data_IF_138169920044
#
_entry.id   IF_138169920044
#
_cell.length_a   1.000
_cell.length_b   1.000
_cell.length_c   1.000
_cell.angle_alpha   90.00
_cell.angle_beta   90.00
_cell.angle_gamma   90.00
#
_symmetry.space_group_name_H-M   'P 1'
#
loop_
_entity.id
_entity.type
_entity.pdbx_description
1 polymer ?
#
# COMPACT_ATOMS: atom_id res chain seq x y z
N UNK A 1 -40.97 34.33 30.98
CA UNK A 1 -38.88 34.20 31.10
C UNK A 1 -38.30 34.75 30.02
N UNK A 2 -37.99 36.03 30.64
CA UNK A 2 -37.40 37.25 30.12
C UNK A 2 -35.28 36.63 29.08
N UNK A 3 -35.71 36.59 27.74
CA UNK A 3 -34.65 36.12 27.38
C UNK A 3 -33.10 36.88 27.57
N UNK A 4 -31.49 36.33 28.19
CA UNK A 4 -31.25 36.89 28.92
C UNK A 4 -29.85 37.58 27.18
N UNK A 5 -29.70 38.77 27.12
CA UNK A 5 -29.17 39.22 26.52
C UNK A 5 -27.85 39.35 25.40
N UNK A 6 -27.40 38.36 26.49
CA UNK A 6 -26.02 38.01 26.19
C UNK A 6 -25.21 36.41 25.29
N UNK A 7 -26.32 36.34 24.69
CA UNK A 7 -26.11 34.89 23.66
C UNK A 7 -25.24 35.48 22.71
N UNK A 8 -24.20 34.85 22.39
CA UNK A 8 -23.21 35.27 20.84
C UNK A 8 -24.49 34.74 20.06
N UNK A 9 -24.50 35.52 19.27
CA UNK A 9 -24.52 35.35 17.88
C UNK A 9 -23.70 34.01 16.86
N UNK A 10 -24.52 33.10 16.55
CA UNK A 10 -23.98 32.47 15.81
C UNK A 10 -22.72 33.09 14.71
N UNK A 11 -21.39 32.68 14.73
CA UNK A 11 -20.66 33.31 14.05
C UNK A 11 -20.64 32.32 12.62
N UNK A 12 -21.16 32.35 11.91
CA UNK A 12 -21.21 32.16 10.60
C UNK A 12 -21.97 32.32 9.79
N UNK A 13 -22.00 33.07 8.25
CA UNK A 13 -22.63 32.71 7.36
C UNK A 13 -22.30 31.26 7.00
N UNK A 14 -23.41 30.89 6.19
CA UNK A 14 -23.83 29.57 5.55
C UNK A 14 -22.58 29.64 4.52
N UNK A 15 -21.62 28.81 4.52
CA UNK A 15 -20.37 28.34 4.02
C UNK A 15 -21.54 27.03 4.03
N UNK A 16 -21.49 26.88 2.20
CA UNK A 16 -22.58 25.47 1.66
C UNK A 16 -21.23 24.43 2.27
N UNK A 17 -21.81 23.28 2.78
CA UNK A 17 -20.86 22.13 2.95
C UNK A 17 -19.93 21.16 1.47
N UNK A 18 -18.93 21.87 1.43
CA UNK A 18 -18.03 20.74 0.90
C UNK A 18 -18.56 20.04 -0.24
N UNK A 19 -18.11 19.36 -1.13
CA UNK A 19 -18.66 18.17 -2.11
C UNK A 19 -17.75 17.35 -1.69
N UNK A 20 -17.42 15.91 -1.32
CA UNK A 20 -16.86 14.93 -1.02
C UNK A 20 -15.70 15.12 -1.97
N UNK A 21 -15.11 15.58 -3.12
CA UNK A 21 -13.96 15.70 -3.94
C UNK A 21 -13.24 17.18 -3.41
N UNK A 22 -14.26 18.49 -3.24
CA UNK A 22 -13.28 19.32 -2.64
C UNK A 22 -12.75 18.90 -1.22
N UNK A 23 -13.48 18.22 -0.18
CA UNK A 23 -13.10 17.41 0.82
C UNK A 23 -11.86 16.77 0.82
N UNK A 24 -11.39 16.11 0.01
CA UNK A 24 -10.61 15.12 -0.02
C UNK A 24 -9.15 15.77 -0.99
N UNK A 25 -9.70 17.03 -1.39
CA UNK A 25 -8.80 18.05 -2.28
C UNK A 25 -7.96 18.48 -0.93
N UNK A 26 -8.99 19.34 -0.35
CA UNK A 26 -8.59 20.01 0.63
C UNK A 26 -7.80 19.02 1.82
N UNK A 27 -7.99 18.25 2.49
CA UNK A 27 -7.48 17.04 3.26
C UNK A 27 -6.05 16.49 2.69
N UNK A 28 -6.13 16.16 1.60
CA UNK A 28 -4.92 15.81 0.77
C UNK A 28 -3.83 16.67 0.78
N UNK A 29 -4.07 17.55 0.32
CA UNK A 29 -3.24 19.32 0.62
C UNK A 29 -2.29 19.51 1.87
N UNK A 30 -3.06 19.06 2.59
CA UNK A 30 -3.02 19.29 4.25
C UNK A 30 -1.96 18.23 4.93
N UNK A 31 -1.90 17.04 4.08
CA UNK A 31 -0.91 16.04 4.53
C UNK A 31 0.62 16.14 4.70
N UNK A 32 1.19 16.32 5.56
CA UNK A 32 3.13 16.63 5.38
C UNK A 32 3.65 16.07 5.16
N UNK A 33 4.70 16.27 4.41
CA UNK A 33 6.12 14.82 3.70
C UNK A 33 6.73 14.28 5.37
N UNK A 34 6.58 13.23 5.58
CA UNK A 34 8.04 12.78 6.43
C UNK A 34 9.30 13.59 5.85
N UNK A 35 10.17 13.93 6.77
CA UNK A 35 11.50 13.87 6.42
C UNK A 35 12.55 12.95 5.95
N UNK A 36 13.35 12.67 4.78
CA UNK A 36 13.89 11.10 4.39
C UNK A 36 15.06 11.51 5.23
N UNK A 37 15.58 12.57 5.84
CA UNK A 37 16.58 12.47 6.84
C UNK A 37 16.11 12.09 8.35
N UNK A 38 15.10 12.63 8.91
CA UNK A 38 14.55 12.58 10.58
C UNK A 38 13.77 11.38 10.57
N UNK A 39 12.87 11.42 9.85
CA UNK A 39 11.39 10.78 9.92
C UNK A 39 12.04 8.95 9.11
N UNK A 40 13.06 8.75 10.11
CA UNK A 40 13.38 7.53 8.98
C UNK A 40 14.17 5.99 9.84
N UNK A 41 13.98 4.84 9.63
CA UNK A 41 14.83 4.36 10.29
C UNK A 41 15.29 3.22 9.47
N UNK A 42 16.55 2.44 9.82
CA UNK A 42 17.32 1.04 9.37
C UNK A 42 16.62 0.21 9.59
N UNK A 43 16.24 -0.67 8.88
CA UNK A 43 15.29 -2.36 9.05
C UNK A 43 16.06 -3.39 8.45
N UNK A 44 16.16 -4.51 9.22
CA UNK A 44 16.78 -6.11 8.23
C UNK A 44 15.67 -5.85 7.13
N UNK A 45 15.91 -6.88 5.60
CA UNK A 45 15.56 -7.49 4.91
C UNK A 45 14.17 -7.91 5.14
N UNK A 46 14.29 -8.72 6.37
CA UNK A 46 13.13 -9.46 6.54
C UNK A 46 11.86 -9.12 7.08
N UNK A 47 12.55 -7.59 7.90
CA UNK A 47 11.11 -6.93 8.42
C UNK A 47 10.63 -5.67 7.51
N UNK A 48 11.30 -5.43 6.03
CA UNK A 48 11.13 -4.46 5.36
C UNK A 48 10.02 -4.79 4.27
N UNK A 49 9.12 -5.90 4.76
CA UNK A 49 7.69 -6.04 3.88
C UNK A 49 7.13 -4.94 4.37
N UNK A 50 6.51 -4.27 3.11
CA UNK A 50 5.27 -3.31 3.17
C UNK A 50 5.72 -2.36 3.95
N UNK A 51 7.16 -1.79 3.78
CA UNK A 51 7.54 -0.78 4.36
C UNK A 51 8.11 0.26 3.17
N UNK A 52 8.14 1.72 3.30
CA UNK A 52 8.45 2.90 2.08
C UNK A 52 10.09 3.07 2.21
N UNK A 53 10.77 2.92 0.96
CA UNK A 53 12.06 3.34 1.31
C UNK A 53 12.32 4.79 1.05
N UNK A 54 13.03 5.16 2.17
CA UNK A 54 13.53 6.84 1.97
C UNK A 54 14.35 7.38 1.15
N UNK A 55 15.40 6.29 1.03
CA UNK A 55 16.29 6.73 -0.01
C UNK A 55 16.24 5.83 -1.35
N UNK A 56 17.22 5.93 -1.98
CA UNK A 56 16.81 5.34 -3.07
C UNK A 56 18.13 4.16 -2.76
N UNK A 57 17.74 3.11 -3.63
CA UNK A 57 18.83 1.85 -3.23
C UNK A 57 19.63 2.28 -5.01
N UNK A 58 20.99 2.04 -4.40
CA UNK A 58 22.27 1.92 -5.84
C UNK A 58 22.68 -0.40 -5.35
N UNK A 59 22.55 -0.40 -6.48
CA UNK A 59 23.42 -1.68 -6.65
C UNK A 59 25.26 -1.32 -6.08
N UNK A 60 25.63 -2.43 -5.82
CA UNK A 60 27.00 -2.04 -5.03
C UNK A 60 27.66 -3.63 -6.35
N UNK A 61 26.64 -4.60 -7.12
CA UNK A 61 27.41 -5.55 -7.62
C UNK A 61 27.21 -5.20 -9.23
N UNK A 62 27.79 -6.22 -9.94
CA UNK A 62 26.83 -6.44 -11.22
C UNK A 62 25.84 -7.51 -11.38
N UNK A 63 25.25 -7.75 -12.37
CA UNK A 63 24.40 -8.82 -11.95
C UNK A 63 23.99 -9.05 -14.15
N UNK A 64 24.01 -10.21 -14.07
CA UNK A 64 24.78 -11.21 -12.81
C UNK A 64 26.28 -11.16 -12.99
N UNK A 65 26.58 -11.61 -11.98
CA UNK A 65 28.03 -11.42 -11.51
C UNK A 65 29.18 -11.72 -12.45
N UNK A 66 28.80 -12.37 -12.79
CA UNK A 66 30.32 -12.71 -13.67
C UNK A 66 29.23 -13.87 -14.79
N UNK A 67 30.13 -14.01 -16.05
CA UNK A 67 29.63 -14.70 -17.00
C UNK A 67 28.94 -16.12 -16.96
N UNK A 68 27.88 -16.02 -17.66
CA UNK A 68 27.28 -17.84 -16.68
C UNK A 68 26.39 -18.58 -18.18
N UNK A 69 26.40 -19.89 -17.80
CA UNK A 69 24.98 -20.50 -18.68
C UNK A 69 23.89 -20.48 -18.68
N UNK A 70 23.36 -20.10 -20.08
CA UNK A 70 21.80 -19.91 -19.52
C UNK A 70 20.83 -21.29 -19.43
N UNK A 71 21.82 -22.30 -20.00
CA UNK A 71 21.78 -23.34 -20.47
C UNK A 71 22.31 -24.66 -20.02
N UNK A 72 22.46 -26.06 -20.27
CA UNK A 72 22.79 -27.27 -19.72
C UNK A 72 23.07 -27.57 -21.10
N UNK A 73 24.60 -27.81 -21.34
CA UNK A 73 25.56 -28.00 -22.73
C UNK A 73 26.79 -28.39 -22.33
N UNK A 74 27.20 -27.51 -23.11
CA UNK A 74 28.82 -27.49 -23.44
C UNK A 74 29.62 -26.03 -23.79
N UNK A 75 29.91 -25.71 -22.76
CA UNK A 75 31.22 -24.38 -23.15
C UNK A 75 32.00 -24.86 -24.04
N UNK A 76 32.24 -23.98 -25.21
CA UNK A 76 33.52 -24.32 -26.26
C UNK A 76 33.64 -22.57 -26.44
N UNK A 77 34.60 -22.79 -27.86
CA UNK A 77 35.06 -21.50 -28.19
C UNK A 77 33.95 -21.57 -29.24
N UNK A 78 33.70 -20.58 -30.11
CA UNK A 78 32.50 -20.28 -31.05
C UNK A 78 33.54 -20.68 -32.52
N UNK A 79 34.36 -19.88 -32.48
CA UNK A 79 35.55 -20.45 -33.37
C UNK A 79 36.05 -22.13 -33.93
N UNK A 80 35.43 -22.47 -32.88
CA UNK A 80 36.19 -24.33 -33.08
C UNK A 80 34.74 -24.86 -33.87
N UNK A 81 33.96 -24.16 -33.76
CA UNK A 81 32.14 -24.83 -33.93
C UNK A 81 31.40 -24.30 -34.83
N UNK A 82 32.01 -22.82 -35.31
CA UNK A 82 31.07 -22.26 -36.34
C UNK A 82 30.56 -22.96 -37.83
N UNK A 83 31.22 -24.10 -38.08
CA UNK A 83 30.69 -24.75 -39.31
C UNK A 83 30.09 -26.23 -39.01
N UNK A 84 29.81 -26.62 -37.84
CA UNK A 84 29.40 -27.87 -37.53
C UNK A 84 28.04 -28.03 -37.89
N UNK A 85 27.50 -29.06 -38.44
CA UNK A 85 26.36 -29.63 -38.64
C UNK A 85 26.18 -31.20 -38.33
N UNK A 86 25.14 -31.33 -38.89
CA UNK A 86 24.22 -32.83 -38.31
C UNK A 86 25.43 -33.99 -39.11
N UNK A 87 25.56 -33.32 -40.49
CA UNK A 87 26.09 -34.26 -41.50
C UNK A 87 27.98 -34.25 -41.36
N UNK A 88 28.37 -33.13 -40.87
CA UNK A 88 29.52 -33.15 -40.93
C UNK A 88 29.62 -32.34 -38.84
N UNK A 89 30.07 -33.12 -37.91
CA UNK A 89 29.43 -32.80 -36.43
C UNK A 89 31.21 -32.59 -36.12
N UNK A 90 31.36 -31.57 -35.38
CA UNK A 90 32.50 -31.05 -35.28
C UNK A 90 32.65 -31.67 -33.57
N UNK A 91 34.07 -32.67 -33.61
CA UNK A 91 34.17 -33.49 -32.27
C UNK A 91 35.60 -32.43 -31.16
N UNK A 92 35.00 -32.50 -30.33
CA UNK A 92 36.16 -31.73 -29.38
C UNK A 92 36.00 -32.51 -27.87
N UNK A 93 37.02 -32.54 -27.26
CA UNK A 93 37.82 -32.98 -26.40
C UNK A 93 37.07 -32.51 -25.19
N UNK A 94 36.30 -33.56 -23.52
CA UNK A 94 35.75 -32.85 -22.79
C UNK A 94 36.53 -33.00 -21.87
N UNK A 95 36.90 -31.73 -20.86
CA UNK A 95 38.15 -31.51 -20.47
C UNK A 95 37.90 -31.52 -18.68
N UNK A 96 36.65 -30.99 -18.59
CA UNK A 96 36.05 -30.51 -17.12
C UNK A 96 34.71 -30.88 -16.99
N UNK A 97 34.36 -31.06 -15.77
CA UNK A 97 32.53 -30.40 -15.75
C UNK A 97 32.68 -29.47 -14.93
N UNK A 98 31.81 -28.61 -15.06
CA UNK A 98 31.66 -27.03 -14.65
C UNK A 98 29.93 -26.90 -13.81
N UNK A 99 29.92 -27.31 -12.38
CA UNK A 99 28.14 -27.63 -12.09
C UNK A 99 28.18 -25.85 -11.22
N UNK A 100 27.29 -25.88 -10.81
CA UNK A 100 26.87 -23.99 -10.86
C UNK A 100 27.51 -23.96 -9.28
N UNK A 101 28.04 -23.10 -8.76
CA UNK A 101 28.47 -22.43 -7.61
C UNK A 101 30.03 -23.07 -7.43
N UNK A 102 30.60 -23.48 -8.83
CA UNK A 102 32.19 -23.82 -9.51
C UNK A 102 32.89 -22.68 -10.18
N UNK A 103 33.85 -22.55 -9.52
CA UNK A 103 34.90 -21.26 -10.35
C UNK A 103 35.90 -22.44 -10.85
N UNK A 104 35.91 -22.25 -12.17
CA UNK A 104 36.74 -23.16 -13.23
C UNK A 104 38.03 -22.16 -13.25
N UNK A 105 39.25 -23.30 -12.65
CA UNK A 105 40.64 -22.95 -12.61
C UNK A 105 41.48 -22.96 -13.47
N UNK A 106 40.94 -22.91 -15.02
CA UNK A 106 41.62 -23.59 -17.01
C UNK A 106 40.99 -23.14 -17.54
N UNK A 107 41.60 -22.71 -18.79
CA UNK A 107 41.45 -22.31 -19.74
C UNK A 107 40.74 -23.24 -21.19
N UNK A 108 40.15 -22.93 -21.75
CA UNK A 108 39.82 -23.87 -22.89
C UNK A 108 40.67 -23.48 -24.00
N UNK A 109 41.39 -24.84 -24.38
CA UNK A 109 42.02 -24.69 -25.95
C UNK A 109 41.44 -24.60 -27.19
N UNK A 110 41.72 -24.53 -28.53
CA UNK A 110 41.51 -25.19 -29.29
C UNK A 110 41.09 -26.15 -29.36
N UNK A 111 39.84 -27.00 -29.52
CA UNK A 111 39.63 -28.57 -29.56
C UNK A 111 39.32 -28.96 -28.30
N UNK A 112 38.83 -28.01 -27.48
CA UNK A 112 38.43 -28.83 -25.79
C UNK A 112 36.68 -28.32 -25.82
N UNK A 113 36.01 -28.95 -24.80
CA UNK A 113 34.63 -28.26 -24.36
C UNK A 113 34.93 -28.75 -23.04
N UNK A 114 33.98 -27.82 -22.37
CA UNK A 114 33.78 -28.36 -21.06
C UNK A 114 32.21 -27.95 -20.84
N UNK A 115 31.77 -29.46 -19.64
CA UNK A 115 30.28 -29.79 -19.14
C UNK A 115 30.32 -28.35 -18.57
N UNK A 116 29.04 -28.05 -18.74
CA UNK A 116 28.70 -26.77 -17.91
C UNK A 116 27.05 -27.16 -17.93
N UNK A 117 26.68 -26.85 -16.57
CA UNK A 117 25.46 -26.81 -16.27
C UNK A 117 25.01 -25.20 -16.36
N UNK A 118 23.57 -25.18 -16.14
CA UNK A 118 22.44 -23.74 -16.26
C UNK A 118 23.22 -22.99 -14.99
N UNK A 119 23.76 -21.76 -14.88
CA UNK A 119 24.07 -20.69 -13.93
C UNK A 119 25.77 -20.97 -13.74
N UNK A 120 26.24 -22.68 -14.04
CA UNK A 120 27.69 -22.54 -13.70
C UNK A 120 28.24 -20.78 -14.24
N UNK A 121 29.72 -20.73 -13.66
CA UNK A 121 30.22 -19.53 -14.35
C UNK A 121 31.18 -20.59 -15.72
N UNK A 122 31.36 -19.06 -16.59
CA UNK A 122 32.04 -19.47 -18.18
C UNK A 122 33.26 -19.74 -17.60
N UNK A 123 34.22 -20.93 -18.21
CA UNK A 123 35.69 -21.03 -18.30
C UNK A 123 36.42 -19.74 -19.22
N UNK A 124 37.15 -19.54 -18.93
CA UNK A 124 38.16 -19.13 -19.88
C UNK A 124 38.77 -19.28 -21.02
N UNK A 125 38.60 -18.69 -21.92
CA UNK A 125 38.70 -19.25 -23.09
C UNK A 125 37.47 -19.34 -23.77
N UNK A 126 36.43 -19.82 -23.19
CA UNK A 126 35.13 -20.39 -23.68
C UNK A 126 34.25 -19.01 -24.06
N UNK A 127 33.54 -18.77 -25.08
CA UNK A 127 32.69 -17.60 -25.18
C UNK A 127 31.05 -18.14 -25.76
N UNK A 128 31.12 -19.23 -25.87
CA UNK A 128 29.17 -19.88 -26.33
C UNK A 128 29.08 -21.14 -25.81
N UNK A 129 27.87 -21.39 -25.54
CA UNK A 129 27.03 -22.85 -24.82
C UNK A 129 26.44 -23.78 -25.67
N UNK A 130 26.80 -24.84 -26.24
CA UNK A 130 25.94 -25.32 -27.07
C UNK A 130 24.94 -26.45 -26.03
N UNK A 131 23.77 -26.40 -26.57
CA UNK A 131 22.98 -27.14 -25.01
C UNK A 131 23.02 -28.92 -25.56
N UNK A 132 23.12 -29.37 -24.55
CA UNK A 132 23.16 -30.18 -24.71
C UNK A 132 22.60 -31.40 -26.01
N UNK A 133 20.84 -31.42 -25.70
CA UNK A 133 20.28 -31.93 -27.35
C UNK A 133 20.98 -31.65 -28.50
N UNK A 134 22.24 -30.37 -28.88
CA UNK A 134 22.42 -30.61 -29.78
C UNK A 134 23.66 -31.27 -30.19
N UNK A 135 23.91 -32.00 -29.09
CA UNK A 135 25.58 -32.76 -29.38
C UNK A 135 25.23 -33.76 -28.95
N UNK A 136 25.82 -34.76 -29.02
CA UNK A 136 26.14 -36.20 -28.72
C UNK A 136 27.24 -36.52 -28.03
N UNK A 137 27.58 -37.15 -26.83
CA UNK A 137 28.70 -37.50 -26.24
C UNK A 137 28.86 -39.03 -26.28
N UNK A 138 30.64 -39.26 -26.51
CA UNK A 138 30.88 -40.42 -27.11
C UNK A 138 32.52 -40.72 -26.17
N UNK A 139 32.47 -41.17 -24.95
CA UNK A 139 33.27 -41.39 -24.20
C UNK A 139 33.94 -39.96 -23.56
N UNK A 140 34.87 -39.38 -23.86
CA UNK A 140 35.41 -38.57 -23.25
C UNK A 140 35.40 -36.94 -24.50
N UNK A 141 34.99 -37.50 -25.52
CA UNK A 141 34.46 -36.58 -26.73
C UNK A 141 32.86 -36.03 -26.72
N UNK A 142 32.64 -34.77 -27.43
CA UNK A 142 31.61 -34.16 -27.74
C UNK A 142 31.26 -34.12 -29.00
N UNK A 143 30.68 -34.69 -29.62
CA UNK A 143 30.47 -33.90 -31.25
C UNK A 143 29.33 -33.02 -31.41
N UNK A 144 29.33 -31.72 -31.41
CA UNK A 144 28.58 -30.72 -31.72
C UNK A 144 28.10 -30.86 -33.11
N UNK A 145 26.48 -30.82 -33.12
CA UNK A 145 25.39 -31.49 -34.58
C UNK A 145 24.67 -30.08 -35.18
N UNK A 146 25.33 -28.53 -34.05
CA UNK A 146 24.49 -28.02 -34.82
C UNK A 146 25.42 -26.65 -35.09
N UNK A 147 25.45 -25.49 -35.62
CA UNK A 147 26.56 -24.33 -35.69
C UNK A 147 25.75 -23.32 -34.82
N UNK A 148 26.17 -23.09 -33.56
CA UNK A 148 25.56 -21.69 -32.52
C UNK A 148 25.50 -20.82 -32.75
N UNK A 149 25.25 -19.83 -32.32
CA UNK A 149 25.11 -18.30 -32.58
C UNK A 149 26.69 -18.35 -32.06
N UNK A 150 27.42 -16.77 -32.35
CA UNK A 150 28.38 -16.68 -31.33
C UNK A 150 28.03 -15.62 -30.13
N UNK A 151 28.58 -16.22 -29.02
CA UNK A 151 28.04 -16.15 -27.70
C UNK A 151 26.57 -16.70 -27.20
N UNK A 152 25.78 -17.41 -27.92
CA UNK A 152 24.88 -18.11 -27.85
C UNK A 152 24.62 -18.93 -26.49
N UNK A 153 23.40 -18.71 -25.97
CA UNK A 153 23.33 -19.23 -24.21
C UNK A 153 24.78 -18.50 -23.25
N UNK A 154 25.28 -17.68 -23.36
CA UNK A 154 26.14 -16.98 -22.31
C UNK A 154 25.19 -16.02 -22.24
N UNK A 155 25.27 -15.87 -20.53
CA UNK A 155 24.78 -14.24 -19.65
C UNK A 155 25.59 -13.57 -19.82
N UNK A 156 26.22 -12.50 -20.00
CA UNK A 156 27.30 -12.13 -19.81
C UNK A 156 27.16 -11.15 -18.75
N UNK A 157 28.29 -10.92 -17.87
CA UNK A 157 28.41 -10.00 -16.23
C UNK A 157 27.74 -8.85 -16.98
N UNK A 158 27.14 -8.45 -15.87
CA UNK A 158 26.32 -6.87 -15.53
C UNK A 158 25.18 -6.83 -16.69
N UNK A 159 24.58 -7.86 -17.77
CA UNK A 159 23.69 -7.37 -18.90
C UNK A 159 22.16 -7.54 -18.42
N UNK A 160 22.00 -7.51 -17.04
CA UNK A 160 20.85 -6.89 -16.47
C UNK A 160 21.08 -5.79 -15.47
N UNK A 161 21.99 -5.52 -14.97
CA UNK A 161 22.32 -4.06 -14.26
C UNK A 161 23.69 -4.10 -13.85
N UNK A 162 24.32 -2.85 -14.10
CA UNK A 162 25.95 -2.92 -13.71
C UNK A 162 25.81 -2.30 -11.85
N UNK A 163 27.01 -2.18 -11.41
CA UNK A 163 27.53 -1.92 -10.18
C UNK A 163 27.49 0.21 -10.14
N UNK A 164 26.55 0.69 -9.04
CA UNK A 164 26.33 1.60 -9.18
C UNK A 164 24.97 2.27 -9.99
N UNK A 165 24.46 1.55 -10.87
CA UNK A 165 22.81 1.90 -11.49
C UNK A 165 21.70 1.73 -9.99
N UNK A 166 20.86 2.55 -9.98
CA UNK A 166 19.92 2.42 -9.30
C UNK A 166 18.59 1.33 -9.53
N UNK A 167 19.07 0.62 -8.42
CA UNK A 167 17.58 -0.66 -8.72
C UNK A 167 16.26 0.05 -8.27
N UNK A 168 16.18 0.50 -6.60
CA UNK A 168 14.84 1.27 -6.25
C UNK A 168 14.76 2.62 -6.25
N UNK A 169 14.38 3.69 -6.65
CA UNK A 169 13.53 4.88 -6.62
C UNK A 169 13.52 5.13 -4.68
N UNK A 170 13.75 6.43 -3.68
CA UNK A 170 12.78 6.69 -2.85
C UNK A 170 11.66 6.25 -3.41
N UNK A 171 10.80 6.32 -2.27
CA UNK A 171 9.45 6.16 -1.96
C UNK A 171 8.56 4.75 -2.73
N UNK A 172 9.28 4.16 -2.81
CA UNK A 172 9.02 2.78 -3.13
C UNK A 172 8.58 1.72 -2.49
N UNK A 173 7.04 1.38 -2.37
CA UNK A 173 7.29 0.20 -1.47
C UNK A 173 7.77 -1.08 -1.74
N UNK A 174 8.40 -1.88 -0.42
CA UNK A 174 8.44 -2.65 -0.58
C UNK A 174 7.97 -4.23 -0.33
N UNK A 175 7.57 -4.69 -1.68
CA UNK A 175 7.06 -6.04 -1.67
C UNK A 175 8.10 -7.23 -1.85
N UNK A 176 7.66 -8.46 -2.12
CA UNK A 176 8.50 -9.64 -2.31
C UNK A 176 9.16 -8.97 -3.36
N UNK A 177 9.13 -8.40 -4.63
CA UNK A 177 9.72 -8.42 -5.72
C UNK A 177 10.91 -7.29 -5.75
N UNK A 178 10.66 -6.15 -4.62
CA UNK A 178 11.81 -5.63 -4.34
C UNK A 178 12.54 -5.66 -3.59
N UNK A 179 12.01 -6.88 -2.48
CA UNK A 179 13.05 -7.64 -1.73
C UNK A 179 13.86 -8.15 -2.15
N UNK A 180 13.07 -9.40 -3.29
CA UNK A 180 13.66 -10.55 -4.20
C UNK A 180 15.03 -9.43 -5.07
N UNK A 181 15.04 -8.36 -5.51
CA UNK A 181 15.67 -7.35 -6.03
C UNK A 181 17.03 -7.19 -5.06
N UNK A 182 16.38 -6.88 -3.60
CA UNK A 182 17.85 -6.34 -2.55
C UNK A 182 18.09 -7.19 -1.97
N UNK A 183 17.73 -8.52 -1.74
CA UNK A 183 18.45 -9.78 -1.55
C UNK A 183 19.53 -10.01 -2.50
N UNK A 184 19.38 -10.11 -3.87
CA UNK A 184 20.39 -10.93 -4.85
C UNK A 184 21.31 -9.67 -5.27
N UNK A 185 21.06 -8.21 -4.99
CA UNK A 185 22.25 -7.23 -4.32
C UNK A 185 22.98 -7.28 -3.16
N UNK A 186 23.09 -8.04 -2.32
CA UNK A 186 23.09 -8.34 -1.28
C UNK A 186 23.37 -7.13 0.01
N UNK A 187 22.24 -6.65 -0.18
CA UNK A 187 21.39 -5.80 0.94
C UNK A 187 20.74 -5.72 1.81
N UNK A 188 20.88 -6.49 3.32
CA UNK A 188 20.92 -6.81 4.16
C UNK A 188 19.85 -5.65 5.30
N UNK A 189 20.49 -4.50 4.97
CA UNK A 189 18.92 -3.75 5.25
C UNK A 189 19.43 -2.40 4.56
N UNK A 190 18.08 -1.97 5.01
CA UNK A 190 17.66 -0.57 4.49
C UNK A 190 16.95 0.63 4.61
N UNK A 191 17.24 1.89 4.69
CA UNK A 191 16.68 2.77 5.09
C UNK A 191 15.64 3.26 4.68
N UNK A 192 14.13 3.07 5.18
CA UNK A 192 13.32 3.55 5.12
C UNK A 192 12.48 4.58 6.11
N UNK A 193 11.35 4.90 5.59
CA UNK A 193 9.92 5.93 6.82
C UNK A 193 9.83 5.25 7.69
N UNK A 194 10.05 5.45 8.82
CA UNK A 194 9.45 5.29 9.93
C UNK A 194 7.74 4.89 9.84
N UNK A 195 7.36 4.30 10.61
CA UNK A 195 5.36 4.07 10.74
C UNK A 195 4.95 5.64 11.06
N UNK A 196 3.97 6.17 10.00
CA UNK A 196 3.30 7.13 10.85
C UNK A 196 2.28 6.77 11.88
N UNK A 197 2.33 7.33 13.18
CA UNK A 197 1.87 7.22 14.49
C UNK A 197 0.29 7.85 14.54
N UNK A 198 -0.94 6.91 14.43
CA UNK A 198 -2.24 7.34 14.61
C UNK A 198 -2.40 7.85 16.16
N UNK A 199 -2.96 8.24 16.66
CA UNK A 199 -3.51 8.47 17.88
C UNK A 199 -5.47 8.44 17.60
N UNK A 200 -5.67 7.43 18.36
CA UNK A 200 -6.96 7.32 18.16
C UNK A 200 -7.75 7.07 19.80
N UNK A 201 -9.01 7.92 20.04
CA UNK A 201 -9.88 7.80 20.88
C UNK A 201 -11.15 7.85 20.52
N UNK A 202 -12.41 7.13 21.39
CA UNK A 202 -13.63 7.16 21.13
C UNK A 202 -14.55 8.14 22.05
N UNK A 203 -15.16 8.98 21.72
CA UNK A 203 -16.19 9.96 22.81
C UNK A 203 -17.50 9.34 22.77
N UNK A 204 -18.23 9.65 23.94
CA UNK A 204 -19.47 9.11 24.40
C UNK A 204 -19.50 8.37 25.83
N UNK A 205 -20.73 9.51 26.07
CA UNK A 205 -21.36 8.52 27.58
C UNK A 205 -21.75 7.28 27.95
N UNK A 206 -22.35 6.66 26.67
CA UNK A 206 -22.79 6.27 26.06
C UNK A 206 -22.14 4.44 25.95
N UNK A 207 -20.88 4.81 25.88
CA UNK A 207 -19.94 3.52 25.30
C UNK A 207 -18.90 3.22 26.25
N UNK A 208 -18.91 1.79 26.64
CA UNK A 208 -18.26 1.08 27.42
C UNK A 208 -17.08 -0.16 26.21
N UNK A 209 -16.18 -0.45 27.47
CA UNK A 209 -14.82 -1.55 26.22
C UNK A 209 -15.72 -3.25 26.99
N UNK A 210 -14.60 -3.81 25.90
CA UNK A 210 -15.39 -5.34 25.67
C UNK A 210 -15.84 -5.84 26.66
N UNK A 211 -14.78 -5.86 28.04
CA UNK A 211 -14.71 -6.58 29.23
C UNK A 211 -15.92 -6.01 30.19
N UNK A 212 -17.13 -4.89 29.79
CA UNK A 212 -17.54 -4.83 30.60
C UNK A 212 -19.17 -5.31 30.47
N UNK A 213 -19.75 -5.65 31.34
CA UNK A 213 -21.20 -6.00 30.75
C UNK A 213 -22.38 -4.87 30.79
N UNK A 214 -22.83 -4.90 29.61
CA UNK A 214 -23.56 -3.74 28.82
C UNK A 214 -24.73 -3.73 29.77
N UNK A 215 -25.09 -2.30 30.55
CA UNK A 215 -26.40 -1.85 31.04
C UNK A 215 -27.13 -1.38 29.49
N UNK A 216 -28.84 -1.15 30.09
CA UNK A 216 -29.76 -0.15 29.43
C UNK A 216 -28.99 1.52 28.56
N UNK A 217 -28.81 1.34 27.79
CA UNK A 217 -28.21 2.64 27.16
C UNK A 217 -26.97 2.29 26.89
N UNK A 218 -26.25 1.55 27.36
CA UNK A 218 -24.38 1.49 26.88
C UNK A 218 -24.45 0.83 25.86
N UNK A 219 -23.24 1.24 24.86
CA UNK A 219 -23.02 0.30 23.52
C UNK A 219 -21.21 0.01 24.16
N UNK A 220 -21.02 -0.70 23.02
CA UNK A 220 -19.52 -1.30 23.04
C UNK A 220 -19.05 -0.42 22.03
N UNK A 221 -17.90 0.17 22.17
CA UNK A 221 -16.86 0.95 21.66
C UNK A 221 -16.30 -0.04 20.33
N UNK A 222 -17.00 -0.40 19.47
CA UNK A 222 -16.08 -1.41 18.19
C UNK A 222 -15.57 -0.34 17.41
N UNK A 223 -15.43 1.08 17.44
CA UNK A 223 -14.57 1.66 16.22
C UNK A 223 -13.66 1.97 16.57
N UNK A 224 -13.22 2.16 17.70
CA UNK A 224 -11.53 2.00 18.05
C UNK A 224 -10.53 0.62 17.94
N UNK A 225 -11.39 -0.04 18.26
CA UNK A 225 -11.18 -1.55 17.44
C UNK A 225 -10.63 -1.56 15.88
N UNK A 226 -11.98 -1.53 15.27
CA UNK A 226 -12.05 -1.30 13.69
C UNK A 226 -11.00 0.02 13.10
N UNK A 227 -10.82 0.99 13.71
CA UNK A 227 -9.81 1.84 13.63
C UNK A 227 -8.52 1.75 13.82
N UNK A 228 -7.73 0.88 14.92
CA UNK A 228 -6.62 0.20 14.73
C UNK A 228 -5.98 -0.53 13.89
N UNK A 229 -7.30 -1.71 13.62
CA UNK A 229 -7.17 -2.91 12.75
C UNK A 229 -6.84 -2.16 11.24
N UNK A 230 -7.46 -1.21 10.97
CA UNK A 230 -7.16 -0.36 9.66
C UNK A 230 -6.18 0.34 9.82
N UNK A 231 -5.55 1.11 10.70
CA UNK A 231 -4.49 1.57 10.94
C UNK A 231 -3.67 0.84 10.38
N UNK A 232 -3.29 -0.25 11.27
CA UNK A 232 -2.32 -1.52 11.13
C UNK A 232 -2.39 -1.67 9.24
N UNK A 233 -3.64 -2.23 9.14
CA UNK A 233 -3.43 -2.65 7.72
C UNK A 233 -2.44 -1.33 6.56
N UNK A 234 -2.74 -0.28 7.02
CA UNK A 234 -2.08 0.60 6.48
C UNK A 234 -1.09 1.10 6.37
N UNK A 235 -0.19 0.35 7.21
CA UNK A 235 1.38 0.73 7.59
C UNK A 235 1.34 1.46 8.48
N UNK A 236 0.78 2.22 9.53
CA UNK A 236 0.62 3.27 10.31
C UNK A 236 0.55 1.95 12.02
N UNK A 237 0.90 3.20 12.93
CA UNK A 237 1.23 2.23 14.42
C UNK A 237 -0.03 3.00 14.72
N UNK A 238 -1.31 2.37 15.58
CA UNK A 238 -2.18 2.84 16.00
C UNK A 238 -1.81 3.00 17.76
N UNK A 239 -2.07 4.35 18.22
CA UNK A 239 -1.92 4.54 19.89
C UNK A 239 -2.93 4.76 20.42
N UNK A 240 -3.44 4.09 21.37
CA UNK A 240 -5.09 3.75 21.74
C UNK A 240 -5.48 4.73 23.15
N UNK A 241 -5.96 5.72 23.03
CA UNK A 241 -6.34 6.37 23.97
C UNK A 241 -7.68 5.74 24.95
N UNK A 242 -8.47 5.33 24.30
CA UNK A 242 -9.55 4.91 24.95
C UNK A 242 -10.97 5.24 25.02
N UNK A 243 -11.81 5.48 25.13
CA UNK A 243 -12.77 5.92 25.49
C UNK A 243 -12.95 7.32 26.68
N UNK A 244 -13.46 8.61 25.99
CA UNK A 244 -13.37 9.74 26.92
C UNK A 244 -14.47 10.25 26.94
N UNK A 245 -15.15 10.31 28.86
CA UNK A 245 -16.19 10.85 28.44
C UNK A 245 -16.38 12.71 27.92
N UNK A 246 -17.99 12.58 27.51
CA UNK A 246 -18.11 13.92 27.22
C UNK A 246 -18.09 14.94 27.73
N UNK A 247 -16.68 15.66 28.11
CA UNK A 247 -16.64 16.67 29.16
C UNK A 247 -15.52 17.47 28.36
N UNK A 248 -15.18 18.05 28.44
CA UNK A 248 -14.36 19.31 28.35
C UNK A 248 -12.68 19.22 28.22
N UNK A 249 -12.60 19.04 29.76
CA UNK A 249 -11.86 19.16 30.37
C UNK A 249 -10.73 17.55 29.94
N UNK A 250 -11.49 16.24 30.00
CA UNK A 250 -11.04 15.25 29.77
C UNK A 250 -10.41 14.97 27.89
N UNK A 251 -11.36 15.76 27.06
CA UNK A 251 -11.52 16.01 25.76
C UNK A 251 -10.10 16.69 25.61
N UNK A 252 -10.05 17.79 26.25
CA UNK A 252 -8.59 18.59 25.85
C UNK A 252 -7.22 17.92 26.61
N UNK A 253 -7.41 17.28 27.81
CA UNK A 253 -6.60 16.59 28.09
C UNK A 253 -5.78 15.47 27.37
N UNK A 254 -6.56 14.73 26.82
CA UNK A 254 -7.09 13.52 25.63
C UNK A 254 -6.44 14.06 24.14
N UNK A 255 -6.83 15.39 23.73
CA UNK A 255 -6.33 16.06 22.74
C UNK A 255 -5.31 16.49 22.55
N UNK A 256 -4.85 17.19 23.42
CA UNK A 256 -3.41 17.44 23.90
C UNK A 256 -2.24 16.38 23.85
N UNK A 257 -2.50 15.36 24.53
CA UNK A 257 -1.56 13.79 24.42
C UNK A 257 -1.67 13.99 23.34
N UNK A 258 -2.48 13.34 22.57
CA UNK A 258 -2.29 12.94 21.26
C UNK A 258 -1.88 13.60 20.34
N UNK A 259 -1.64 15.09 20.03
CA UNK A 259 -1.35 15.67 19.38
C UNK A 259 0.22 15.73 19.74
N UNK A 260 0.54 16.13 20.95
CA UNK A 260 1.84 15.57 21.44
C UNK A 260 3.02 13.95 20.77
N UNK A 261 2.19 13.20 20.93
CA UNK A 261 2.33 11.95 20.51
C UNK A 261 2.18 11.28 19.02
N UNK A 262 1.51 12.07 18.04
CA UNK A 262 1.21 11.36 17.19
C UNK A 262 1.17 12.31 16.03
N UNK A 263 1.27 11.47 14.67
CA UNK A 263 1.21 12.41 13.09
C UNK A 263 -0.34 12.75 12.47
N UNK A 264 -0.75 11.72 13.20
CA UNK A 264 -2.78 11.82 13.06
C UNK A 264 -3.02 11.49 13.96
N UNK A 265 -4.12 12.77 14.07
CA UNK A 265 -5.41 12.39 15.74
C UNK A 265 -6.57 12.04 14.91
N UNK A 266 -7.16 10.57 14.97
CA UNK A 266 -8.67 10.52 15.17
C UNK A 266 -9.26 10.47 16.15
N UNK A 267 -10.54 10.97 16.32
CA UNK A 267 -11.67 10.88 17.16
C UNK A 267 -12.75 10.28 16.68
N UNK A 268 -13.57 9.60 17.19
CA UNK A 268 -14.66 8.71 16.66
C UNK A 268 -16.14 9.54 17.72
N UNK A 269 -16.61 10.08 17.49
CA UNK A 269 -18.21 10.13 18.32
C UNK A 269 -17.38 12.00 18.82
N UNK A 270 -18.37 12.36 18.97
CA UNK A 270 -18.17 14.20 19.44
C UNK A 270 -18.20 14.97 18.56
N UNK A 271 -18.55 14.47 17.42
CA UNK A 271 -18.60 15.57 16.22
C UNK A 271 -19.98 15.92 15.34
N UNK A 272 -20.91 15.74 16.52
CA UNK A 272 -22.61 16.17 16.10
C UNK A 272 -22.48 17.10 15.65
N UNK A 273 -23.66 17.67 14.85
CA UNK A 273 -23.85 19.21 14.45
C UNK A 273 -25.11 19.70 15.59
N UNK A 274 -24.65 19.34 16.51
CA UNK A 274 -25.66 19.89 17.76
C UNK A 274 -25.40 21.47 18.68
N UNK A 275 -25.79 22.05 19.83
CA UNK A 275 -25.81 23.04 19.98
C UNK A 275 -24.29 23.25 21.31
N UNK A 276 -23.99 22.16 20.85
CA UNK A 276 -22.70 21.51 21.90
C UNK A 276 -21.56 20.56 21.50
N UNK A 277 -20.87 21.66 20.22
CA UNK A 277 -19.46 21.21 19.96
C UNK A 277 -17.96 21.32 20.79
N UNK A 278 -17.98 20.60 21.72
CA UNK A 278 -17.03 20.93 22.63
C UNK A 278 -15.82 20.40 21.90
N UNK A 279 -15.52 19.92 21.07
CA UNK A 279 -14.40 19.43 20.18
C UNK A 279 -13.96 20.79 19.12
N UNK A 280 -15.01 21.22 18.54
CA UNK A 280 -13.89 22.45 18.32
C UNK A 280 -13.73 23.42 18.79
N UNK A 281 -14.62 23.95 20.16
CA UNK A 281 -14.13 24.83 20.77
C UNK A 281 -12.86 24.19 21.48
N UNK A 282 -12.77 22.94 21.33
CA UNK A 282 -11.16 22.45 22.84
C UNK A 282 -10.48 22.91 21.54
N UNK A 283 -9.92 22.46 19.73
CA UNK A 283 -9.24 22.42 18.97
C UNK A 283 -8.92 24.55 18.93
N UNK A 284 -9.59 24.98 18.88
CA UNK A 284 -9.41 26.32 18.82
C UNK A 284 -8.64 26.88 19.94
N UNK A 285 -9.16 26.33 21.35
CA UNK A 285 -8.15 26.89 22.28
C UNK A 285 -7.05 26.11 22.07
N UNK A 286 -6.55 25.05 21.37
CA UNK A 286 -5.25 24.40 21.18
C UNK A 286 -4.67 24.99 20.15
N UNK A 287 -5.34 26.02 19.65
CA UNK A 287 -4.20 26.95 18.30
C UNK A 287 -5.13 26.29 17.04
N UNK A 288 -5.76 25.04 17.22
CA UNK A 288 -6.07 24.70 15.91
C UNK A 288 -6.70 25.38 14.47
N UNK A 289 -6.17 25.00 13.16
CA UNK A 289 -6.95 25.77 12.39
C UNK A 289 -7.74 24.81 11.69
N UNK A 290 -9.60 24.65 12.29
CA UNK A 290 -10.49 23.62 11.12
C UNK A 290 -10.40 24.44 10.17
N UNK A 291 -10.76 23.16 9.10
CA UNK A 291 -10.66 23.18 7.45
C UNK A 291 -11.60 23.02 7.16
N UNK A 292 -12.21 21.59 7.69
CA UNK A 292 -13.55 21.09 7.52
C UNK A 292 -14.52 21.05 9.13
N UNK A 293 -15.78 21.20 8.70
CA UNK A 293 -16.49 20.67 9.88
C UNK A 293 -17.94 19.30 9.79
N UNK A 294 -17.80 19.51 8.06
CA UNK A 294 -18.71 18.85 7.22
C UNK A 294 -18.82 18.41 5.70
N UNK A 295 -19.38 17.31 5.55
CA UNK A 295 -19.22 16.87 3.87
C UNK A 295 -20.31 16.18 3.20
N UNK A 296 -21.22 16.94 2.01
CA UNK A 296 -21.87 16.32 1.48
C UNK A 296 -21.80 14.76 1.20
N UNK A 297 -21.74 13.88 2.11
CA UNK A 297 -21.43 12.39 1.70
C UNK A 297 -22.57 11.67 2.71
N UNK A 298 -23.08 10.43 2.38
CA UNK A 298 -23.98 9.49 3.29
C UNK A 298 -23.59 7.77 3.15
N UNK A 299 -23.11 7.33 3.82
CA UNK A 299 -22.69 7.79 5.67
C UNK A 299 -21.31 8.54 5.73
N UNK A 300 -21.88 9.44 6.40
CA UNK A 300 -20.35 10.24 6.77
C UNK A 300 -20.34 11.93 6.75
N UNK A 301 -21.41 12.26 7.05
CA UNK A 301 -21.77 14.06 6.78
C UNK A 301 -21.15 14.65 8.44
N UNK A 302 -21.04 14.46 9.10
CA UNK A 302 -20.20 14.75 10.14
C UNK A 302 -18.43 14.67 10.12
N UNK A 303 -17.83 15.61 9.95
CA UNK A 303 -16.55 15.18 9.79
C UNK A 303 -15.33 16.77 10.21
N UNK A 304 -14.78 16.52 11.21
CA UNK A 304 -13.88 17.72 11.34
C UNK A 304 -12.13 17.57 10.89
N UNK A 305 -12.04 18.45 10.49
CA UNK A 305 -10.73 18.18 9.61
C UNK A 305 -10.10 19.24 10.34
N UNK A 306 -8.74 18.99 11.35
CA UNK A 306 -7.96 20.67 11.41
C UNK A 306 -6.29 19.97 11.16
N UNK A 307 -5.90 21.33 11.88
CA UNK A 307 -4.54 21.32 11.72
C UNK A 307 -3.88 22.31 12.68
N UNK A 308 -2.47 21.68 13.44
CA UNK A 308 -1.63 22.67 14.40
C UNK A 308 -0.74 23.42 13.57
N UNK A 309 -0.38 24.63 14.24
CA UNK A 309 0.48 25.50 13.78
C UNK A 309 2.26 24.96 14.21
N UNK A 310 2.05 24.07 15.49
CA UNK A 310 3.50 24.09 16.18
C UNK A 310 3.88 22.42 16.24
N UNK A 311 4.98 22.04 15.63
CA UNK A 311 5.31 20.82 15.44
C UNK A 311 5.13 19.81 16.91
N UNK A 312 4.93 18.75 16.79
CA UNK A 312 4.61 17.56 15.30
C UNK A 312 3.80 17.96 14.62
N UNK A 313 2.96 19.33 14.44
CA UNK A 313 1.82 19.61 13.83
C UNK A 313 0.71 17.99 12.81
N UNK A 314 -0.05 17.71 13.79
CA UNK A 314 -0.73 16.72 13.54
C UNK A 314 -1.96 17.04 12.81
N UNK A 315 -2.79 15.78 11.85
CA UNK A 315 -3.93 15.97 11.39
C UNK A 315 -4.58 15.78 12.28
N UNK A 316 -5.78 16.52 12.72
CA UNK A 316 -6.83 16.04 13.30
C UNK A 316 -7.83 15.61 12.27
N UNK A 317 -8.58 14.24 12.47
CA UNK A 317 -9.54 13.86 11.74
C UNK A 317 -11.29 13.17 12.51
N UNK A 318 -11.67 14.26 12.57
CA UNK A 318 -12.96 13.95 13.41
C UNK A 318 -14.10 13.44 12.83
N UNK A 319 -14.01 11.99 13.40
CA UNK A 319 -14.66 11.14 12.44
C UNK A 319 -16.23 11.08 13.42
N UNK A 320 -17.53 10.35 12.75
CA UNK A 320 -18.80 10.34 12.91
C UNK A 320 -18.49 8.94 14.28
N UNK A 321 -19.62 9.16 15.01
CA UNK A 321 -19.89 8.19 15.77
C UNK A 321 -20.49 6.64 15.64
N UNK A 322 -21.29 6.94 14.78
CA UNK A 322 -21.69 5.66 13.62
C UNK A 322 -20.92 4.93 13.24
N UNK A 323 -21.25 3.49 13.30
CA UNK A 323 -19.82 2.60 12.98
C UNK A 323 -19.41 2.58 11.63
N UNK A 324 -20.45 2.00 11.01
CA UNK A 324 -20.64 2.09 9.64
C UNK A 324 -19.90 3.40 8.55
N UNK A 325 -20.60 4.72 9.28
CA UNK A 325 -20.24 5.70 9.04
C UNK A 325 -18.13 6.20 9.03
N UNK A 326 -18.02 5.74 10.05
CA UNK A 326 -16.47 5.49 10.20
C UNK A 326 -15.64 4.96 9.60
N UNK A 327 -16.39 4.04 9.27
CA UNK A 327 -15.48 2.91 8.19
C UNK A 327 -15.55 3.83 6.88
N UNK A 328 -16.74 4.35 6.40
CA UNK A 328 -16.32 4.89 5.00
C UNK A 328 -16.00 5.81 4.93
N UNK A 329 -15.97 6.41 5.87
CA UNK A 329 -15.16 7.92 6.43
C UNK A 329 -13.40 7.83 6.20
N UNK A 330 -13.27 6.77 6.97
CA UNK A 330 -11.89 6.25 6.98
C UNK A 330 -11.13 5.76 5.40
N UNK A 331 -12.02 4.24 5.22
CA UNK A 331 -11.73 4.48 3.84
C UNK A 331 -11.59 5.45 2.73
N UNK A 332 -12.18 6.12 2.52
CA UNK A 332 -12.74 7.48 1.58
C UNK A 332 -11.58 8.64 1.93
N UNK A 333 -10.98 9.13 3.54
CA UNK A 333 -10.34 9.90 3.29
C UNK A 333 -8.92 9.80 4.73
N UNK A 334 -9.35 9.19 5.19
CA UNK A 334 -8.31 8.53 6.73
C UNK A 334 -7.00 7.46 5.80
N UNK A 335 -7.63 7.08 4.99
CA UNK A 335 -6.54 5.57 5.07
C UNK A 335 -6.02 6.33 3.31
N UNK A 336 -6.27 7.50 2.49
CA UNK A 336 -4.74 8.12 1.60
C UNK A 336 -4.39 8.61 2.38
N UNK A 337 -4.72 9.52 3.52
CA UNK A 337 -3.77 10.54 4.25
C UNK A 337 -2.42 9.59 4.83
N UNK A 338 -2.68 8.25 5.60
CA UNK A 338 -2.24 7.41 6.55
C UNK A 338 -1.06 7.00 4.95
N UNK A 339 -1.19 6.70 4.52
CA UNK A 339 -0.62 6.37 3.35
C UNK A 339 0.71 7.16 2.10
N UNK A 340 -0.15 8.38 2.30
CA UNK A 340 0.64 9.62 1.45
C UNK A 340 1.74 9.88 2.72
N UNK A 341 1.19 9.99 3.78
CA UNK A 341 2.37 10.38 4.98
C UNK A 341 3.09 8.76 5.53
N UNK A 342 3.12 7.90 4.86
CA UNK A 342 3.69 7.13 5.00
C UNK A 342 5.33 6.84 4.36
N UNK A 343 4.97 7.91 3.27
CA UNK A 343 5.61 8.61 2.50
C UNK A 343 5.86 7.36 0.46
N UNK A 344 4.36 7.15 0.40
CA UNK A 344 3.67 6.65 -1.19
C UNK A 344 4.07 8.23 -1.60
N UNK A 345 4.68 8.15 -2.96
CA UNK A 345 4.93 9.07 -4.03
C UNK A 345 3.28 8.75 -4.89
N UNK A 346 3.30 7.15 -5.08
CA UNK A 346 2.11 6.83 -5.92
C UNK A 346 1.11 6.18 -5.54
N UNK A 347 -0.12 6.10 -5.66
CA UNK A 347 -0.97 4.61 -5.11
C UNK A 347 -1.90 4.75 -3.81
N UNK A 348 -1.20 6.03 -3.27
CA UNK A 348 -1.80 6.25 -2.11
C UNK A 348 -3.24 7.16 -2.25
N UNK A 349 -3.89 7.36 -3.67
CA UNK A 349 -4.85 7.86 -3.59
C UNK A 349 -6.08 6.57 -3.29
N UNK A 350 -7.40 6.92 -3.39
CA UNK A 350 -8.66 6.18 -3.57
C UNK A 350 -8.62 5.21 -4.77
N UNK A 351 -8.96 4.08 -4.78
CA UNK A 351 -8.53 3.30 -6.48
C UNK A 351 -10.71 3.66 -6.60
N UNK A 352 -10.97 4.07 -7.59
CA UNK A 352 -12.23 4.21 -8.54
C UNK A 352 -12.32 3.47 -9.71
N UNK A 353 -13.10 1.98 -9.66
CA UNK A 353 -13.30 1.05 -10.97
C UNK A 353 -14.66 1.24 -11.12
N UNK A 354 -15.18 0.92 -12.24
CA UNK A 354 -16.45 1.38 -13.50
C UNK A 354 -16.51 0.09 -13.48
N UNK A 355 -18.03 -0.45 -12.72
CA UNK A 355 -18.02 -1.57 -12.79
C UNK A 355 -20.03 -1.84 -13.47
N UNK A 356 -20.30 -2.89 -13.31
CA UNK A 356 -21.53 -3.70 -13.60
C UNK A 356 -22.16 -3.65 -12.05
N UNK A 357 -23.63 -2.99 -11.81
CA UNK A 357 -24.13 -3.73 -10.62
C UNK A 357 -24.87 -4.48 -10.55
N UNK A 358 -24.70 -5.72 -10.01
CA UNK A 358 -25.64 -6.83 -9.78
C UNK A 358 -27.18 -6.85 -9.54
N UNK A 359 -27.14 -5.69 -7.92
CA UNK A 359 -28.26 -5.10 -7.52
C UNK A 359 -28.78 -3.83 -7.90
N UNK A 360 -30.50 -3.75 -7.55
CA UNK A 360 -30.20 -2.21 -7.90
C UNK A 360 -30.30 -1.62 -6.41
N UNK A 361 -29.85 -0.17 -6.95
CA UNK A 361 -29.10 1.01 -5.96
C UNK A 361 -29.68 2.02 -5.59
N UNK A 362 -30.12 2.32 -4.35
CA UNK A 362 -31.23 3.73 -4.21
C UNK A 362 -30.27 4.29 -3.60
N UNK A 363 -30.59 6.09 -3.75
CA UNK A 363 -30.15 7.08 -2.95
C UNK A 363 -31.55 8.02 -2.41
N UNK A 364 -31.15 9.28 -1.57
CA UNK A 364 -32.14 9.81 -1.61
C UNK A 364 -31.65 11.10 -2.28
N UNK A 365 -30.73 11.11 -3.33
CA UNK A 365 -30.00 12.22 -4.36
C UNK A 365 -29.50 13.27 -3.58
N UNK A 366 -29.59 13.72 -2.25
CA UNK A 366 -29.44 14.66 -1.62
C UNK A 366 -27.95 15.05 -1.54
N UNK A 367 -27.10 13.55 -1.40
CA UNK A 367 -25.71 13.75 -0.87
C UNK A 367 -24.69 12.74 -2.13
N UNK A 368 -23.68 12.63 -2.05
CA UNK A 368 -22.77 11.26 -2.32
C UNK A 368 -22.96 10.48 -1.55
N UNK A 369 -23.53 9.05 -2.00
CA UNK A 369 -24.10 8.20 -1.43
C UNK A 369 -23.14 7.03 -1.46
N UNK A 370 -22.66 6.12 -0.74
CA UNK A 370 -21.91 5.12 -0.50
C UNK A 370 -22.38 3.85 0.37
N UNK A 371 -22.43 3.01 -0.78
CA UNK A 371 -23.09 1.76 -0.75
C UNK A 371 -22.17 0.69 -0.90
N UNK A 372 -21.89 -0.45 0.19
CA UNK A 372 -21.09 -0.86 0.78
C UNK A 372 -21.84 -2.66 -0.33
N UNK A 373 -20.64 -3.20 -0.41
CA UNK A 373 -20.97 -4.85 -0.79
C UNK A 373 -19.38 -5.34 -1.30
N UNK A 374 -19.66 -5.98 -2.04
CA UNK A 374 -18.17 -6.61 -2.89
C UNK A 374 -18.47 -6.95 -4.13
N UNK A 375 -17.20 -6.62 -4.96
CA UNK A 375 -16.80 -6.98 -6.43
C UNK A 375 -16.55 -8.64 -6.85
N UNK A 376 -17.06 -8.87 -7.53
CA UNK A 376 -16.93 -10.49 -7.88
C UNK A 376 -16.37 -10.20 -9.18
N UNK A 377 -15.91 -11.70 -9.55
CA UNK A 377 -15.64 -11.40 -11.27
C UNK A 377 -16.37 -12.90 -12.01
N UNK A 378 -17.36 -12.05 -12.65
CA UNK A 378 -18.35 -12.73 -13.63
C UNK A 378 -17.31 -12.59 -14.85
N UNK A 379 -17.86 -13.43 -15.70
CA UNK A 379 -17.30 -13.89 -16.87
C UNK A 379 -15.84 -12.99 -17.21
N UNK A 380 -15.02 -13.05 -16.59
CA UNK A 380 -13.85 -12.01 -16.86
C UNK A 380 -14.14 -10.58 -17.05
N UNK A 381 -15.33 -9.70 -16.19
CA UNK A 381 -15.46 -8.40 -15.99
C UNK A 381 -15.82 -8.38 -14.06
N UNK A 382 -15.76 -7.33 -13.83
CA UNK A 382 -16.05 -7.15 -12.47
C UNK A 382 -17.42 -6.86 -12.29
N UNK A 383 -18.29 -7.56 -10.76
CA UNK A 383 -19.70 -6.84 -11.00
C UNK A 383 -19.78 -6.24 -9.22
N UNK A 384 -20.43 -5.45 -9.13
CA UNK A 384 -20.65 -4.98 -7.69
C UNK A 384 -22.22 -5.49 -7.24
N UNK A 385 -21.87 -6.50 -6.59
CA UNK A 385 -22.87 -7.09 -5.33
C UNK A 385 -23.16 -6.18 -3.88
N UNK A 386 -24.36 -5.75 -3.89
CA UNK A 386 -24.68 -4.88 -2.72
C UNK A 386 -24.71 -5.81 -1.35
N UNK A 387 -24.22 -5.42 -0.37
CA UNK A 387 -24.03 -6.59 0.91
C UNK A 387 -25.49 -6.33 1.43
N UNK A 388 -26.13 -7.72 1.90
CA UNK A 388 -27.25 -7.95 2.34
C UNK A 388 -28.01 -7.19 3.66
N UNK A 389 -29.41 -6.89 3.88
CA UNK A 389 -29.86 -6.33 5.07
C UNK A 389 -29.88 -4.73 4.64
N UNK A 390 -29.96 -4.27 5.98
CA UNK A 390 -30.34 -2.44 6.43
C UNK A 390 -28.85 -1.99 6.18
N UNK A 391 -28.40 -0.99 4.63
CA UNK A 391 -27.59 -0.06 5.02
C UNK A 391 -27.49 1.38 5.86
N UNK A 392 -28.43 0.93 6.99
CA UNK A 392 -28.25 2.30 8.32
C UNK A 392 -26.53 1.92 8.76
N UNK A 393 -26.46 3.30 8.80
CA UNK A 393 -25.18 3.68 9.27
C UNK A 393 -24.45 3.02 10.90
N UNK A 394 -25.36 2.87 11.43
CA UNK A 394 -25.45 2.30 12.72
C UNK A 394 -24.66 0.81 12.79
N UNK A 395 -25.53 0.02 11.65
CA UNK A 395 -25.27 -1.39 11.34
C UNK A 395 -23.93 -1.75 10.76
N UNK A 396 -23.31 -2.79 11.68
CA UNK A 396 -21.73 -3.22 11.53
C UNK A 396 -21.85 -4.42 10.71
N UNK A 397 -23.23 -5.26 10.88
CA UNK A 397 -23.18 -6.88 10.44
C UNK A 397 -22.71 -6.96 9.20
N UNK A 398 -23.40 -6.54 8.25
CA UNK A 398 -23.69 -6.42 6.90
C UNK A 398 -22.04 -5.81 6.38
N UNK A 399 -21.37 -4.93 7.20
CA UNK A 399 -20.16 -4.55 6.46
C UNK A 399 -18.85 -5.63 6.54
N UNK A 400 -18.95 -7.05 7.15
CA UNK A 400 -18.58 -8.19 7.51
C UNK A 400 -18.42 -8.51 5.48
N UNK A 401 -16.84 -8.63 5.29
CA UNK A 401 -16.68 -9.29 3.99
C UNK A 401 -16.87 -8.33 2.89
N UNK A 402 -16.94 -7.03 2.87
CA UNK A 402 -17.25 -5.73 1.91
C UNK A 402 -15.58 -5.57 1.62
N UNK A 403 -15.54 -5.80 0.40
CA UNK A 403 -14.28 -4.94 -0.28
C UNK A 403 -14.35 -4.22 -1.45
N UNK A 404 -15.73 -3.24 -1.31
CA UNK A 404 -16.45 -2.46 -2.46
C UNK A 404 -17.09 -1.49 -1.89
N UNK A 405 -17.32 0.08 -1.90
CA UNK A 405 -17.93 0.99 -2.15
C UNK A 405 -18.73 1.26 -3.23
N UNK A 406 -20.04 1.19 -3.62
CA UNK A 406 -20.58 1.75 -4.96
C UNK A 406 -21.02 3.53 -4.50
N UNK A 407 -21.01 3.86 -5.19
CA UNK A 407 -20.80 5.26 -5.59
C UNK A 407 -21.93 6.11 -6.08
N UNK A 408 -22.87 6.55 -5.51
CA UNK A 408 -23.98 7.16 -6.30
C UNK A 408 -23.79 8.96 -6.31
N UNK A 409 -23.75 9.65 -7.20
CA UNK A 409 -23.41 11.14 -7.13
C UNK A 409 -24.70 11.82 -6.29
N UNK A 410 -24.39 12.97 -5.96
CA UNK A 410 -24.96 13.77 -5.55
C UNK A 410 -25.95 14.08 -6.94
N UNK A 411 -27.03 14.34 -6.47
CA UNK A 411 -28.65 14.43 -7.79
C UNK A 411 -29.12 12.74 -8.39
N UNK A 412 -28.02 11.63 -8.31
CA UNK A 412 -28.62 10.53 -8.23
C UNK A 412 -29.39 9.77 -7.37
N UNK A 413 -30.52 9.43 -7.75
CA UNK A 413 -31.63 8.87 -6.87
C UNK A 413 -31.46 6.68 -6.91
N UNK A 414 -31.29 6.34 -7.87
CA UNK A 414 -31.39 4.68 -8.49
C UNK A 414 -30.25 4.33 -9.56
N UNK A 415 -29.62 3.62 -9.82
CA UNK A 415 -28.67 2.98 -10.35
C UNK A 415 -29.81 1.34 -10.50
N UNK A 416 -30.15 0.82 -11.87
CA UNK A 416 -30.89 -0.40 -12.07
C UNK A 416 -29.90 -1.74 -11.93
N UNK A 417 -30.16 -2.74 -11.88
CA UNK A 417 -29.47 -3.82 -12.14
C UNK A 417 -28.83 -3.88 -13.40
N UNK A 418 -27.71 -4.27 -13.56
CA UNK A 418 -26.84 -4.49 -14.98
C UNK A 418 -26.23 -3.14 -15.31
N UNK A 419 -26.48 -1.58 -14.63
CA UNK A 419 -25.82 -0.52 -15.67
C UNK A 419 -24.41 -0.68 -14.14
N UNK A 420 -23.97 0.03 -15.10
CA UNK A 420 -22.70 0.52 -14.85
C UNK A 420 -22.42 1.61 -13.40
N UNK A 421 -21.75 1.68 -12.69
CA UNK A 421 -21.80 2.29 -10.93
C UNK A 421 -19.93 2.40 -10.79
N UNK A 422 -19.67 3.30 -10.55
CA UNK A 422 -18.84 4.09 -9.86
C UNK A 422 -18.32 3.12 -8.53
N UNK A 423 -17.20 2.08 -8.25
CA UNK A 423 -17.11 1.64 -7.26
C UNK A 423 -15.37 1.82 -6.65
N UNK A 424 -15.79 2.68 -4.83
CA UNK A 424 -14.40 2.71 -4.24
C UNK A 424 -14.05 1.23 -3.91
N UNK A 425 -13.00 0.95 -4.48
CA UNK A 425 -12.15 -0.38 -4.47
C UNK A 425 -11.30 -0.28 -2.76
N UNK A 426 -11.88 -1.08 -1.79
CA UNK A 426 -11.32 -1.11 -0.61
C UNK A 426 -10.11 -2.56 -0.90
N UNK A 427 -9.07 -2.63 0.06
CA UNK A 427 -7.84 -3.52 0.09
C UNK A 427 -8.45 -4.34 0.95
N UNK A 428 -7.99 -6.11 0.42
CA UNK A 428 -8.40 -7.09 0.88
C UNK A 428 -7.30 -7.50 1.94
#
# INVERSE_FOLDING_TARGET
VKRNPHTPKPLHPYTPMPSVRDTANIIFNLVPKLDSQQDTEIVDLWAANGRILATPVNSTLDFPHWDNSAMDGYAVRYEDVHNSNAEQPVSLEVVAEIPAGYQPKFTLQPGQAARIFTGAVMPSGGDTVVMQEKTRQENNRVFILTTPKPGEFVRLKAAYYQAGTQLLPANTQLNAAEIAILAASQCPQVKVYRRPRVAIFSTGDELVTLDQPLQPGQIVDSNQYALAALVKQNGAEPILFGIVKDNPTALGETISKAIANADIVISSGGVSVGDYDYVDQILASLGAKIHIRSVEMRPGKPLTVATFPTPPAPIYLGLPGNPAAVLVTFWRFVQPVIRKLGGLAKGWEPVFVKVRSHDELHSDGKRETYIWGSLHLVDGLYEFHKAGGSHSSGNLINLAQTNALAVLPLGETFISSGKDVLVLQLPI
#
